data_IF_574301582677
#
_entry.id   IF_574301582677
#
_cell.length_a   1.000
_cell.length_b   1.000
_cell.length_c   1.000
_cell.angle_alpha   90.00
_cell.angle_beta   90.00
_cell.angle_gamma   90.00
#
_symmetry.space_group_name_H-M   'P 1'
#
loop_
_entity.id
_entity.type
_entity.pdbx_description
1 polymer ?
#
# COMPACT_ATOMS: atom_id res chain seq x y z
N UNK A 1 19.79 -3.38 17.72
CA UNK A 1 19.33 -4.63 16.83
C UNK A 1 18.16 -4.23 15.76
N UNK A 2 18.43 -3.52 14.46
CA UNK A 2 17.51 -2.91 14.08
C UNK A 2 17.07 -4.13 12.78
N UNK A 3 15.74 -4.67 13.15
CA UNK A 3 14.91 -5.78 12.24
C UNK A 3 14.70 -5.11 11.30
N UNK A 4 15.28 -5.60 10.03
CA UNK A 4 15.20 -5.04 8.88
C UNK A 4 13.86 -4.68 8.48
N UNK A 5 14.06 -3.25 8.22
CA UNK A 5 12.32 -2.99 7.88
C UNK A 5 11.75 -3.72 6.90
N UNK A 6 12.89 -3.89 5.24
CA UNK A 6 12.29 -5.39 4.21
C UNK A 6 11.82 -6.42 5.09
N UNK A 7 12.46 -6.66 6.56
CA UNK A 7 12.37 -8.13 6.72
C UNK A 7 10.80 -8.07 6.93
N UNK A 8 10.14 -7.14 7.58
CA UNK A 8 8.63 -6.87 8.26
C UNK A 8 7.64 -6.94 7.55
N UNK A 9 8.27 -6.03 5.92
CA UNK A 9 7.40 -6.55 4.80
C UNK A 9 7.20 -7.92 4.18
N UNK A 10 8.38 -8.63 4.18
CA UNK A 10 8.32 -10.06 3.35
C UNK A 10 7.87 -11.02 4.80
N UNK A 11 7.46 -10.64 5.69
CA UNK A 11 6.90 -11.28 7.13
C UNK A 11 5.18 -10.70 6.73
N UNK A 12 4.80 -10.00 6.94
CA UNK A 12 3.49 -9.87 6.49
C UNK A 12 3.26 -10.22 5.39
N UNK A 13 4.12 -10.43 4.03
CA UNK A 13 3.51 -11.67 2.79
C UNK A 13 3.85 -13.00 3.15
N UNK A 14 4.33 -13.22 4.26
CA UNK A 14 4.52 -14.38 4.52
C UNK A 14 3.08 -15.22 5.22
N UNK A 15 2.27 -13.94 6.11
CA UNK A 15 1.39 -14.56 7.02
C UNK A 15 -0.12 -14.60 6.02
N UNK A 16 -0.08 -13.55 4.99
CA UNK A 16 -1.00 -13.33 4.00
C UNK A 16 -1.63 -14.95 3.35
N UNK A 17 -2.66 -14.66 2.96
CA UNK A 17 -3.28 -15.51 2.04
C UNK A 17 -2.37 -15.46 0.24
N UNK A 18 -2.47 -16.87 0.03
CA UNK A 18 -1.86 -16.47 -1.21
C UNK A 18 -2.13 -15.84 -2.19
N UNK A 19 -3.37 -15.17 -2.26
CA UNK A 19 -4.12 -14.34 -2.78
C UNK A 19 -3.73 -12.93 -2.75
N UNK A 20 -4.05 -12.59 -1.17
CA UNK A 20 -3.62 -11.54 -0.74
C UNK A 20 -1.87 -10.96 -1.37
N UNK A 21 -1.21 -12.08 -1.07
CA UNK A 21 0.38 -11.79 -1.10
C UNK A 21 0.37 -11.33 -3.02
N UNK A 22 -0.26 -11.73 -3.74
CA UNK A 22 -0.27 -11.84 -5.09
C UNK A 22 -0.71 -10.24 -5.17
N UNK A 23 -2.19 -9.76 -4.51
CA UNK A 23 -1.94 -8.35 -4.60
C UNK A 23 -1.21 -7.23 -4.00
N UNK A 24 -0.38 -8.15 -2.77
CA UNK A 24 0.65 -6.87 -2.38
C UNK A 24 1.58 -6.92 -3.22
N UNK A 25 2.15 -8.16 -3.68
CA UNK A 25 3.51 -7.92 -4.34
C UNK A 25 3.00 -6.88 -5.91
N UNK A 26 1.83 -7.21 -6.03
CA UNK A 26 1.97 -5.99 -7.86
C UNK A 26 1.25 -5.04 -7.17
N UNK A 27 1.50 -4.56 -6.11
CA UNK A 27 1.45 -2.76 -5.20
C UNK A 27 2.16 -2.54 -5.01
N UNK A 28 3.39 -3.01 -4.64
CA UNK A 28 4.39 -3.02 -4.24
C UNK A 28 5.37 -3.29 -5.41
N UNK A 29 5.27 -4.00 -6.63
CA UNK A 29 5.70 -3.96 -7.84
C UNK A 29 5.59 -1.99 -8.23
N UNK A 30 4.12 -1.55 -8.10
CA UNK A 30 4.15 -0.24 -8.48
C UNK A 30 4.21 0.98 -7.99
N UNK A 31 4.56 0.33 -6.57
CA UNK A 31 5.25 1.07 -5.52
C UNK A 31 6.91 1.78 -5.71
N UNK A 32 7.29 0.60 -6.45
CA UNK A 32 9.10 0.92 -6.35
C UNK A 32 9.08 1.22 -8.19
N UNK A 33 8.57 0.91 -8.91
CA UNK A 33 8.20 2.08 -10.03
C UNK A 33 8.02 3.60 -9.84
N UNK A 34 7.59 4.26 -8.96
CA UNK A 34 7.44 5.34 -8.88
C UNK A 34 8.71 6.17 -8.16
N UNK A 35 9.97 5.06 -7.70
CA UNK A 35 11.24 5.57 -7.40
C UNK A 35 11.07 6.49 -6.36
N UNK A 36 10.29 6.24 -5.17
CA UNK A 36 10.44 6.73 -4.01
C UNK A 36 11.69 6.52 -3.16
N UNK A 37 12.26 7.43 -2.14
CA UNK A 37 12.93 7.18 -1.07
C UNK A 37 12.55 5.95 -0.41
N UNK A 38 13.54 4.97 0.10
CA UNK A 38 12.82 3.77 0.56
C UNK A 38 12.18 4.36 2.01
N UNK A 39 12.67 5.44 2.51
CA UNK A 39 11.69 5.66 3.84
C UNK A 39 10.20 5.94 3.26
N UNK A 40 10.07 6.32 2.41
CA UNK A 40 8.44 6.56 1.81
C UNK A 40 7.76 5.12 2.08
N UNK A 41 8.92 4.50 0.85
CA UNK A 41 8.23 3.03 0.14
C UNK A 41 7.72 2.09 2.14
N UNK A 42 8.89 2.69 2.88
CA UNK A 42 8.16 1.79 3.77
C UNK A 42 7.46 2.16 4.77
N UNK A 43 6.93 3.37 4.58
CA UNK A 43 5.99 4.16 5.07
C UNK A 43 4.64 3.92 4.64
N UNK A 44 4.43 3.41 3.69
CA UNK A 44 3.37 3.45 2.38
C UNK A 44 2.85 1.92 2.41
N UNK A 45 4.15 0.94 2.61
CA UNK A 45 4.00 -0.52 1.86
C UNK A 45 2.54 -1.20 2.86
N UNK A 46 3.05 -0.90 4.18
CA UNK A 46 2.29 -1.20 5.51
C UNK A 46 0.63 -1.45 4.97
N UNK A 47 -0.13 0.16 4.52
CA UNK A 47 -1.13 -0.01 3.70
C UNK A 47 -2.09 -0.52 2.76
N UNK A 48 -0.74 -0.49 1.81
CA UNK A 48 -0.64 -1.82 0.69
C UNK A 48 -0.93 -2.82 1.05
N UNK A 49 -0.47 -3.28 1.98
CA UNK A 49 -0.73 -4.97 2.94
C UNK A 49 -2.15 -4.55 3.03
N UNK A 50 -2.71 -3.92 3.78
CA UNK A 50 -3.80 -3.60 4.23
C UNK A 50 -5.07 -3.89 3.61
N UNK A 51 -4.50 -3.27 2.26
CA UNK A 51 -5.74 -3.17 1.14
C UNK A 51 -5.88 -5.10 0.79
N UNK A 52 -4.52 -5.35 0.68
CA UNK A 52 -4.51 -6.63 0.08
C UNK A 52 -5.09 -7.82 0.45
N UNK A 53 -4.82 -7.29 1.99
CA UNK A 53 -5.85 -8.67 2.96
C UNK A 53 -7.08 -8.47 3.38
N UNK A 54 -7.49 -7.07 2.93
CA UNK A 54 -9.05 -6.61 3.11
C UNK A 54 -9.58 -7.78 2.69
N UNK A 55 -11.12 -8.34 3.88
CA UNK A 55 -12.02 -9.41 3.27
C UNK A 55 -12.83 -9.61 3.15
N UNK A 56 -13.55 -8.28 3.19
CA UNK A 56 -14.59 -7.41 2.98
C UNK A 56 -14.63 -5.78 2.42
N UNK A 57 -15.77 -5.18 2.00
CA UNK A 57 -15.90 -4.26 0.87
C UNK A 57 -15.40 -2.92 2.25
N UNK A 58 -16.15 -2.78 3.85
CA UNK A 58 -15.86 -2.30 4.63
C UNK A 58 -13.95 -2.17 5.27
N UNK A 59 -13.65 -2.77 5.32
CA UNK A 59 -12.18 -3.17 5.49
C UNK A 59 -11.19 -3.12 4.52
N UNK A 60 -11.70 -2.98 3.37
CA UNK A 60 -10.87 -2.49 1.91
C UNK A 60 -11.25 -0.82 1.90
N UNK A 61 -12.74 -0.09 2.15
CA UNK A 61 -13.03 1.14 2.25
C UNK A 61 -11.63 1.80 3.53
N UNK A 62 -12.32 1.24 4.73
CA UNK A 62 -11.04 1.51 5.53
C UNK A 62 -9.36 1.43 5.33
N UNK A 63 -9.22 0.45 4.89
CA UNK A 63 -7.25 0.60 4.63
C UNK A 63 -7.26 1.53 2.93
N UNK A 64 -8.41 1.78 2.39
CA UNK A 64 -8.04 2.75 1.04
C UNK A 64 -7.96 4.02 1.76
N UNK A 65 -9.20 4.46 2.68
CA UNK A 65 -8.90 5.73 3.22
C UNK A 65 -7.67 6.19 4.24
N UNK A 66 -7.24 5.40 4.66
CA UNK A 66 -6.25 5.12 5.54
C UNK A 66 -4.60 5.52 4.80
N UNK A 67 -4.28 5.02 3.98
CA UNK A 67 -3.49 4.73 2.51
C UNK A 67 -3.08 6.09 1.89
N UNK A 68 -4.48 6.97 1.58
CA UNK A 68 -4.44 8.04 0.88
C UNK A 68 -4.51 9.18 1.78
N UNK A 69 -4.92 9.16 3.32
CA UNK A 69 -4.46 9.99 4.28
C UNK A 69 -2.92 9.93 4.64
N UNK A 70 -2.05 9.69 4.49
CA UNK A 70 -0.98 9.12 4.67
C UNK A 70 -0.21 10.03 3.25
N UNK A 71 -0.90 9.97 1.90
CA UNK A 71 -0.50 10.47 1.07
C UNK A 71 -0.53 12.13 0.85
N UNK A 72 -1.74 12.28 1.99
CA UNK A 72 -1.90 13.89 2.25
C UNK A 72 -0.75 14.40 3.57
N UNK A 73 -0.79 13.46 4.17
CA UNK A 73 0.16 13.91 5.61
C UNK A 73 1.86 14.30 4.59
N UNK A 74 1.97 13.20 3.50
CA UNK A 74 3.31 13.41 2.94
C UNK A 74 3.16 14.88 2.14
N UNK A 75 2.15 14.87 1.87
CA UNK A 75 2.39 16.22 0.67
C UNK A 75 2.31 17.77 1.86
N UNK A 76 1.28 17.51 3.09
CA UNK A 76 1.22 18.66 3.75
C UNK A 76 2.49 18.86 4.83
N UNK A 77 3.41 18.06 5.04
CA UNK A 77 5.00 17.81 5.49
C UNK A 77 6.28 18.48 4.24
N UNK A 78 5.72 18.30 2.89
CA UNK A 78 6.31 19.02 2.67
C UNK A 78 7.80 17.80 1.76
N UNK A 79 6.84 16.48 1.85
CA UNK A 79 7.85 15.36 1.60
C UNK A 79 7.94 15.34 0.52
N UNK A 80 6.57 14.99 0.03
CA UNK A 80 6.81 14.58 -1.60
C UNK A 80 6.23 16.04 -2.32
N UNK A 81 5.88 15.97 -3.94
CA UNK A 81 5.33 17.23 -4.31
C UNK A 81 4.13 16.56 -4.76
N UNK A 82 3.26 17.72 -5.11
CA UNK A 82 1.33 16.89 -5.71
C UNK A 82 1.80 15.98 -6.40
N UNK A 83 2.33 15.72 -8.07
CA UNK A 83 2.42 15.43 -8.95
C UNK A 83 2.88 13.55 -8.56
N UNK A 84 4.20 13.64 -7.17
CA UNK A 84 4.59 12.20 -6.74
C UNK A 84 3.54 11.84 -5.98
N UNK A 85 2.57 12.79 -4.95
CA UNK A 85 1.54 12.23 -4.43
C UNK A 85 0.40 11.78 -5.26
N UNK A 86 0.13 12.77 -6.35
CA UNK A 86 -1.07 11.71 -7.55
C UNK A 86 -0.89 10.54 -7.70
N UNK A 87 0.75 10.32 -8.16
CA UNK A 87 1.19 8.84 -8.71
C UNK A 87 1.32 8.18 -7.21
N UNK A 88 1.27 8.14 -6.05
CA UNK A 88 1.17 7.33 -5.05
C UNK A 88 -0.24 6.67 -4.38
N UNK A 89 -0.88 7.92 -4.55
CA UNK A 89 -2.56 7.89 -5.01
C UNK A 89 -3.45 6.97 -5.74
N UNK A 90 -2.57 7.17 -6.77
CA UNK A 90 -3.28 5.89 -8.03
C UNK A 90 -2.70 4.61 -7.45
N UNK A 91 -1.66 4.17 -6.90
CA UNK A 91 -1.23 3.01 -6.37
C UNK A 91 -2.28 2.44 -5.82
N UNK A 92 -2.30 3.49 -4.63
CA UNK A 92 -3.76 2.79 -3.91
C UNK A 92 -4.94 2.71 -4.63
N UNK A 93 -5.21 3.86 -5.00
CA UNK A 93 -6.53 3.16 -5.73
C UNK A 93 -6.71 2.02 -7.48
N UNK A 94 -4.83 1.92 -7.32
CA UNK A 94 -5.24 0.70 -8.22
C UNK A 94 -5.39 -0.47 -7.56
N UNK A 95 -4.83 -0.63 -6.63
CA UNK A 95 -4.51 -1.66 -5.40
C UNK A 95 -5.95 -2.11 -4.88
N UNK A 96 -6.60 -0.90 -4.48
CA UNK A 96 -7.95 -0.61 -4.13
C UNK A 96 -9.04 -1.44 -4.80
N UNK A 97 -8.91 -1.46 -6.21
CA UNK A 97 -9.56 -1.95 -7.44
C UNK A 97 -9.77 -3.13 -8.15
N UNK A 98 -8.45 -3.64 -7.48
CA UNK A 98 -8.24 -4.96 -7.49
C UNK A 98 -8.20 -5.98 -6.41
N UNK A 99 -8.45 -5.59 -5.24
CA UNK A 99 -8.54 -6.47 -4.31
C UNK A 99 -10.31 -6.23 -4.15
N UNK A 100 -11.35 -5.24 -4.59
CA UNK A 100 -12.56 -5.25 -4.62
C UNK A 100 -12.74 -6.03 -5.70
N UNK A 101 -12.32 -5.91 -6.69
CA UNK A 101 -12.97 -7.01 -8.30
C UNK A 101 -12.97 -9.16 -7.65
N UNK A 102 -11.85 -9.02 -6.56
CA UNK A 102 -11.91 -10.32 -5.84
C UNK A 102 -13.05 -10.47 -5.17
N UNK A 103 -13.35 -9.54 -4.04
CA UNK A 103 -14.13 -9.45 -2.80
C UNK A 103 -15.72 -10.18 -3.41
N UNK A 104 -15.87 -11.18 -2.64
CA UNK A 104 -17.18 -11.70 -2.55
C UNK A 104 -18.69 -10.31 -2.44
N UNK A 105 -19.22 -10.32 -3.11
CA UNK A 105 -20.34 -8.82 -3.19
C UNK A 105 -21.37 -9.43 -1.95
#
# INVERSE_FOLDING_TARGET
MATDRVSLIHFDKLSMSPAAAERFQHALDALEALKLQDRYVYLIAPYLGDIADACDADQLQTALEQGLRVVDELVAAYSVNKAKADEVSKVFKDAGARARAELPG
#
